data_IF_079223259008
#
_entry.id   IF_079223259008
#
_cell.length_a   1.000
_cell.length_b   1.000
_cell.length_c   1.000
_cell.angle_alpha   90.00
_cell.angle_beta   90.00
_cell.angle_gamma   90.00
#
_symmetry.space_group_name_H-M   'P 1'
#
loop_
_entity.id
_entity.type
_entity.pdbx_description
1 polymer ?
#
# COMPACT_ATOMS: atom_id res chain seq x y z
N UNK A 1 -4.31 22.18 -9.13
CA UNK A 1 -5.27 22.06 -7.05
C UNK A 1 -3.65 21.65 -6.44
N UNK A 2 -3.86 22.04 -5.22
CA UNK A 2 -2.53 21.32 -4.56
C UNK A 2 -2.60 19.72 -3.94
N UNK A 3 -1.61 19.52 -3.18
CA UNK A 3 -1.67 17.89 -2.84
C UNK A 3 -3.16 17.28 -2.28
N UNK A 4 -4.00 16.66 -2.63
CA UNK A 4 -4.44 16.05 -1.93
C UNK A 4 -3.54 14.67 -0.83
N UNK A 5 -4.01 15.08 0.53
CA UNK A 5 -3.48 14.29 1.58
C UNK A 5 -4.03 13.58 2.16
N UNK A 6 -3.78 12.01 2.24
CA UNK A 6 -4.70 10.77 2.63
C UNK A 6 -3.53 10.36 3.82
N UNK A 7 -3.60 10.61 4.89
CA UNK A 7 -2.65 9.97 6.27
C UNK A 7 -3.20 9.49 7.28
N UNK A 8 -2.43 8.26 7.80
CA UNK A 8 -3.14 7.17 8.98
C UNK A 8 -4.79 7.15 9.15
N UNK A 9 -5.01 6.71 7.87
CA UNK A 9 -6.52 6.33 7.87
C UNK A 9 -6.24 4.37 7.58
N UNK A 10 -7.44 4.16 8.18
CA UNK A 10 -8.03 2.42 8.24
C UNK A 10 -8.55 1.93 7.15
N UNK A 11 -8.64 1.50 5.79
CA UNK A 11 -9.96 1.23 4.90
C UNK A 11 -9.86 -0.47 4.87
N UNK A 12 -11.16 -0.51 5.77
CA UNK A 12 -11.21 -2.25 5.81
C UNK A 12 -12.65 -2.33 5.33
N UNK A 13 -12.91 -3.75 4.77
CA UNK A 13 -14.12 -4.92 4.24
C UNK A 13 -14.49 -3.81 3.05
N UNK A 14 -14.12 -3.10 1.81
CA UNK A 14 -14.88 -2.69 1.04
C UNK A 14 -14.89 -3.98 0.21
N UNK A 15 -15.47 -3.43 -0.97
CA UNK A 15 -16.37 -4.30 -2.31
C UNK A 15 -15.68 -3.99 -3.55
N UNK A 16 -14.83 -3.23 -3.57
CA UNK A 16 -14.31 -2.82 -4.64
C UNK A 16 -12.79 -2.59 -4.80
N UNK A 17 -11.89 -1.66 -3.85
CA UNK A 17 -10.94 -1.53 -3.22
C UNK A 17 -10.73 -0.32 -2.58
N UNK A 18 -9.76 -0.12 -1.80
CA UNK A 18 -9.31 0.74 -0.64
C UNK A 18 -9.07 2.20 -1.08
N UNK A 19 -8.25 2.29 -2.19
CA UNK A 19 -8.18 3.26 -3.36
C UNK A 19 -8.32 2.53 -4.91
N UNK A 20 -9.23 3.61 -5.33
CA UNK A 20 -9.80 3.36 -6.44
C UNK A 20 -9.51 5.20 -7.25
N UNK A 21 -8.14 4.81 -8.29
CA UNK A 21 -8.04 5.82 -8.95
C UNK A 21 -8.89 5.96 -10.28
N UNK A 22 -9.83 6.76 -11.01
CA UNK A 22 -10.36 6.85 -11.65
C UNK A 22 -9.98 7.39 -13.59
N UNK A 23 -10.36 6.99 -14.24
CA UNK A 23 -9.61 7.94 -15.35
C UNK A 23 -9.20 9.25 -15.73
N UNK A 24 -7.95 9.06 -16.22
CA UNK A 24 -7.10 10.84 -15.98
C UNK A 24 -6.33 11.70 -14.70
N UNK A 25 -6.79 10.34 -13.79
CA UNK A 25 -6.01 11.08 -12.57
C UNK A 25 -4.54 11.50 -12.09
N UNK A 26 -4.78 12.79 -12.28
CA UNK A 26 -3.37 13.65 -12.57
C UNK A 26 -2.97 14.63 -11.75
N UNK A 27 -3.90 14.70 -10.59
CA UNK A 27 -3.46 15.81 -9.36
C UNK A 27 -2.45 15.06 -8.65
N UNK A 28 -1.75 16.02 -8.06
CA UNK A 28 -0.65 15.61 -7.11
C UNK A 28 -1.76 15.01 -5.89
N UNK A 29 -1.02 13.78 -5.70
CA UNK A 29 -1.80 12.97 -4.41
C UNK A 29 -0.78 12.25 -3.25
N UNK A 30 -0.65 12.54 -2.04
CA UNK A 30 0.19 11.84 -1.16
C UNK A 30 -0.56 11.09 -0.33
N UNK A 31 -0.30 9.72 -0.28
CA UNK A 31 -1.29 8.16 0.41
C UNK A 31 -0.15 7.83 1.82
N UNK A 32 0.22 8.01 2.66
CA UNK A 32 1.45 7.94 3.54
C UNK A 32 0.13 7.30 4.77
N UNK A 33 1.43 6.30 5.57
CA UNK A 33 0.40 5.35 6.31
C UNK A 33 -0.88 4.95 6.55
N UNK A 34 -0.90 4.34 5.57
CA UNK A 34 -2.74 3.86 5.47
C UNK A 34 -2.32 2.82 5.48
N UNK A 35 -3.51 1.86 6.38
CA UNK A 35 -3.65 0.31 6.39
C UNK A 35 -5.36 -0.15 5.76
N UNK A 36 -4.60 -0.70 4.30
CA UNK A 36 -6.08 -1.13 3.76
C UNK A 36 -6.07 -2.72 3.47
N UNK A 37 -6.96 -3.47 4.15
CA UNK A 37 -7.26 -4.61 4.55
C UNK A 37 -8.45 -5.45 4.00
N UNK A 38 -8.43 -6.35 3.32
CA UNK A 38 -9.69 -7.05 3.11
C UNK A 38 -9.92 -8.64 3.11
N UNK A 39 -10.77 -9.19 3.60
CA UNK A 39 -10.91 -10.59 3.53
C UNK A 39 -11.62 -11.43 2.52
N UNK A 40 -12.57 -10.24 2.04
CA UNK A 40 -13.66 -10.81 1.03
C UNK A 40 -13.32 -11.63 -0.23
N UNK A 41 -13.24 -12.83 -0.71
CA UNK A 41 -12.82 -12.99 -1.66
C UNK A 41 -13.03 -12.29 -2.94
N UNK A 42 -12.03 -12.91 -4.00
CA UNK A 42 -11.09 -12.00 -5.51
C UNK A 42 -11.13 -10.39 -4.95
N UNK A 43 -10.93 -9.94 -3.86
CA UNK A 43 -10.84 -8.59 -3.71
C UNK A 43 -9.34 -7.67 -3.97
N UNK A 44 -9.35 -6.88 -5.07
CA UNK A 44 -8.04 -6.38 -4.89
C UNK A 44 -7.72 -4.96 -3.92
N UNK A 45 -6.34 -5.48 -3.19
CA UNK A 45 -6.35 -4.16 -2.54
C UNK A 45 -6.46 -2.91 -2.91
N UNK A 46 -5.66 -2.26 -3.71
CA UNK A 46 -6.25 -1.13 -5.01
C UNK A 46 -6.41 -1.34 -5.87
N UNK A 47 -6.77 -0.75 -6.93
CA UNK A 47 -7.30 -0.72 -8.76
C UNK A 47 -7.11 0.83 -8.87
N UNK A 48 -6.64 0.72 -10.23
CA UNK A 48 -7.05 1.76 -11.01
C UNK A 48 -7.69 1.71 -12.32
N UNK A 49 -8.37 2.41 -12.83
CA UNK A 49 -9.62 2.15 -13.97
C UNK A 49 -9.27 2.94 -15.20
N UNK A 50 -8.24 3.02 -14.95
CA UNK A 50 -7.64 4.46 -16.34
C UNK A 50 -5.94 5.10 -15.81
N UNK A 51 -5.65 5.57 -17.23
CA UNK A 51 -4.46 6.45 -16.44
C UNK A 51 -4.42 7.24 -15.62
N UNK A 52 -3.35 7.07 -14.62
CA UNK A 52 -2.86 7.84 -13.50
C UNK A 52 -1.39 8.11 -13.47
N UNK A 53 -1.43 9.89 -12.88
CA UNK A 53 0.14 10.50 -12.55
C UNK A 53 0.13 11.08 -11.43
N UNK A 54 1.21 10.93 -10.70
CA UNK A 54 1.64 12.32 -9.60
C UNK A 54 0.76 11.55 -8.51
N UNK A 55 1.18 10.58 -8.10
CA UNK A 55 1.15 9.91 -7.10
C UNK A 55 2.12 9.25 -6.32
N UNK A 56 2.30 10.41 -4.90
CA UNK A 56 3.44 9.85 -4.28
C UNK A 56 2.15 9.10 -3.02
N UNK A 57 3.54 7.46 -2.79
CA UNK A 57 3.13 6.63 -1.57
C UNK A 57 4.24 6.08 -0.94
N UNK A 58 3.96 6.12 0.27
CA UNK A 58 4.39 5.87 1.62
C UNK A 58 4.12 5.00 2.54
N UNK A 59 5.09 4.33 3.34
CA UNK A 59 4.59 3.44 4.44
C UNK A 59 3.37 3.15 4.55
N UNK A 60 2.54 2.57 3.53
CA UNK A 60 1.47 2.07 3.47
C UNK A 60 1.27 0.53 3.48
N UNK A 61 0.39 -0.01 4.68
CA UNK A 61 0.19 -1.56 4.26
C UNK A 61 -1.01 -1.87 3.42
N UNK A 62 -0.90 -2.58 2.32
CA UNK A 62 -2.14 -2.85 1.33
C UNK A 62 -2.14 -4.71 1.67
N UNK A 63 -3.40 -5.25 1.89
CA UNK A 63 -3.86 -6.23 1.62
C UNK A 63 -5.00 -6.39 0.81
N UNK A 64 -5.51 -7.41 0.05
CA UNK A 64 -6.28 -7.80 -0.85
C UNK A 64 -6.26 -9.42 -0.55
N UNK A 65 -7.25 -9.80 -1.74
CA UNK A 65 -7.71 -11.56 -1.63
C UNK A 65 -7.52 -11.75 -2.89
N UNK A 66 -7.43 -10.89 -4.35
CA UNK A 66 -6.57 -11.30 -5.54
C UNK A 66 -5.29 -10.24 -6.08
N UNK A 67 -5.16 -9.52 -6.21
CA UNK A 67 -4.04 -8.19 -6.36
C UNK A 67 -3.55 -7.47 -5.20
N UNK A 68 -3.08 -6.98 -4.64
CA UNK A 68 -2.29 -5.78 -4.26
C UNK A 68 -2.68 -4.87 -4.35
N UNK A 69 -2.45 -5.02 -5.60
CA UNK A 69 -2.74 -3.67 -6.76
C UNK A 69 -2.68 -4.20 -8.26
N UNK A 70 -3.82 -4.04 -8.82
CA UNK A 70 -4.38 -4.58 -10.18
C UNK A 70 -4.59 -3.24 -11.32
N UNK A 71 -3.73 -2.70 -12.19
CA UNK A 71 -4.24 -2.09 -13.11
C UNK A 71 -3.56 -2.38 -14.81
N UNK A 72 -4.62 -2.35 -15.34
CA UNK A 72 -4.21 -2.91 -16.66
C UNK A 72 -4.05 -1.40 -18.08
N UNK A 73 -4.28 -0.15 -17.39
CA UNK A 73 -3.80 0.83 -18.05
C UNK A 73 -2.24 1.63 -18.51
N UNK A 74 -1.87 2.02 -19.08
CA UNK A 74 -0.57 2.48 -18.52
C UNK A 74 -0.54 3.53 -17.72
N UNK A 75 0.47 2.95 -16.59
CA UNK A 75 0.69 4.33 -15.81
C UNK A 75 1.48 5.64 -16.41
N UNK A 76 1.31 6.66 -16.04
CA UNK A 76 1.91 7.55 -15.93
C UNK A 76 3.11 8.03 -14.89
N UNK A 77 4.17 9.03 -14.76
CA UNK A 77 4.52 9.07 -13.41
C UNK A 77 4.20 8.91 -12.73
N UNK A 78 4.80 8.09 -11.46
CA UNK A 78 4.55 7.87 -10.03
C UNK A 78 5.68 7.62 -9.38
N UNK A 79 5.55 8.28 -7.62
CA UNK A 79 6.30 8.02 -6.77
C UNK A 79 5.87 6.64 -5.57
N UNK A 80 6.39 5.70 -6.14
CA UNK A 80 5.64 4.74 -4.86
C UNK A 80 7.07 3.99 -4.37
N UNK A 81 7.36 4.02 -3.09
CA UNK A 81 8.39 3.41 -2.38
C UNK A 81 7.84 3.07 -0.88
N UNK A 82 8.68 2.27 -0.40
CA UNK A 82 8.60 1.74 1.21
C UNK A 82 7.04 1.37 1.17
N UNK A 83 6.63 0.96 0.84
CA UNK A 83 4.86 -0.02 1.09
C UNK A 83 5.12 -1.19 1.54
N UNK A 84 4.15 -1.85 1.57
CA UNK A 84 3.67 -3.50 2.07
C UNK A 84 2.47 -3.77 1.31
N UNK A 85 2.95 -4.35 -0.03
CA UNK A 85 1.68 -5.32 -0.22
C UNK A 85 1.82 -6.19 -0.50
N UNK A 86 0.91 -6.94 -0.16
CA UNK A 86 0.51 -8.17 -0.08
C UNK A 86 -0.90 -8.84 -0.36
N UNK A 87 -0.92 -10.17 -0.75
CA UNK A 87 -2.27 -10.79 -0.98
C UNK A 87 -2.49 -12.02 -0.85
N UNK A 88 -3.43 -12.80 -0.70
CA UNK A 88 -3.51 -14.13 0.34
C UNK A 88 -3.71 -15.55 -1.19
N UNK A 89 -4.02 -14.60 -2.51
CA UNK A 89 -3.61 -15.82 -3.35
C UNK A 89 -2.04 -16.40 -3.89
N UNK A 90 -0.93 -15.73 -3.30
CA UNK A 90 -0.07 -15.56 -3.77
C UNK A 90 0.49 -14.99 -4.82
N UNK A 91 0.87 -15.29 -5.61
CA UNK A 91 1.25 -14.84 -6.75
C UNK A 91 0.13 -14.48 -7.71
N UNK A 92 0.19 -13.39 -9.09
CA UNK A 92 1.11 -12.64 -8.60
C UNK A 92 0.76 -11.36 -7.90
N UNK A 93 1.99 -10.88 -6.84
CA UNK A 93 1.06 -9.67 -5.86
C UNK A 93 0.71 -8.39 -6.99
N UNK A 94 1.58 -7.89 -7.62
CA UNK A 94 1.01 -6.91 -8.31
C UNK A 94 0.77 -7.08 -9.82
N UNK A 95 -0.53 -6.40 -10.67
CA UNK A 95 0.03 -6.03 -12.48
C UNK A 95 -0.25 -4.80 -12.48
N UNK A 96 1.00 -4.32 -12.79
CA UNK A 96 0.93 -2.71 -13.25
C UNK A 96 1.45 -2.94 -14.49
N UNK A 97 0.96 -1.73 -15.35
CA UNK A 97 0.36 -2.05 -16.49
C UNK A 97 0.61 -2.50 -17.69
N UNK A 98 -0.39 -3.48 -17.40
CA UNK A 98 -1.16 -4.64 -17.91
C UNK A 98 0.13 -5.98 -17.83
N UNK A 99 1.50 -5.30 -16.91
CA UNK A 99 2.19 -6.63 -16.64
C UNK A 99 2.45 -7.20 -15.42
N UNK A 100 2.09 -8.59 -15.11
CA UNK A 100 2.13 -9.41 -14.11
C UNK A 100 3.49 -9.37 -13.11
N UNK A 101 3.68 -9.17 -12.02
CA UNK A 101 4.80 -9.48 -10.93
C UNK A 101 4.55 -10.13 -10.17
N UNK A 102 5.02 -11.74 -9.65
CA UNK A 102 4.98 -12.28 -8.40
C UNK A 102 5.51 -11.50 -7.51
N UNK A 103 6.46 -10.89 -7.29
CA UNK A 103 6.97 -10.23 -5.89
C UNK A 103 6.97 -8.85 -6.04
N UNK A 104 6.61 -7.75 -5.24
CA UNK A 104 7.37 -6.86 -4.75
C UNK A 104 8.93 -6.48 -5.87
N UNK A 105 9.56 -7.33 -5.00
CA UNK A 105 10.97 -7.54 -5.54
C UNK A 105 11.43 -7.62 -7.00
N UNK A 106 10.26 -8.64 -7.81
CA UNK A 106 10.40 -8.52 -8.90
C UNK A 106 10.03 -6.90 -10.00
N UNK A 107 8.89 -6.62 -9.24
CA UNK A 107 8.02 -5.59 -9.81
C UNK A 107 9.25 -4.08 -9.46
N UNK A 108 10.19 -3.88 -8.57
CA UNK A 108 11.25 -3.18 -8.45
C UNK A 108 12.31 -3.28 -9.59
N UNK A 109 13.04 -4.48 -10.02
CA UNK A 109 13.69 -4.74 -11.24
C UNK A 109 13.16 -4.34 -11.92
N UNK A 110 11.91 -4.04 -12.47
CA UNK A 110 11.07 -4.12 -13.68
C UNK A 110 10.88 -2.46 -14.10
N UNK A 111 11.17 -1.82 -12.80
CA UNK A 111 9.83 -0.09 -12.61
C UNK A 111 10.92 0.34 -12.07
N UNK A 112 11.87 0.13 -10.82
CA UNK A 112 12.12 0.91 -10.38
C UNK A 112 11.19 1.84 -9.05
N UNK A 113 10.38 0.79 -8.93
CA UNK A 113 9.20 1.55 -7.90
C UNK A 113 9.35 0.10 -7.21
N UNK A 114 8.79 0.56 -5.74
CA UNK A 114 8.80 0.10 -4.49
C UNK A 114 10.28 -1.05 -3.89
N UNK A 115 11.42 -0.09 -4.51
CA UNK A 115 12.71 -0.89 -4.30
C UNK A 115 13.04 -1.25 -2.75
N UNK A 116 12.78 -0.27 -1.91
CA UNK A 116 12.42 -0.20 0.03
C UNK A 116 11.14 -1.19 0.25
N UNK A 117 10.44 -1.43 -0.97
CA UNK A 117 8.38 -1.94 0.04
C UNK A 117 8.85 -3.45 0.26
N UNK A 118 7.73 -4.29 0.62
CA UNK A 118 7.57 -5.90 0.25
C UNK A 118 6.27 -6.36 0.30
N UNK A 119 6.35 -7.82 0.18
CA UNK A 119 5.22 -8.21 0.02
C UNK A 119 4.65 -9.61 1.20
N UNK A 120 5.80 -9.07 2.39
CA UNK A 120 5.17 -9.79 3.42
C UNK A 120 3.63 -9.82 4.00
N UNK A 121 3.09 -10.66 4.25
CA UNK A 121 1.78 -10.60 4.97
C UNK A 121 2.01 -10.16 6.76
N UNK A 122 1.10 -8.65 6.77
CA UNK A 122 0.92 -7.59 7.31
C UNK A 122 1.17 -8.04 8.83
N UNK A 123 0.48 -8.89 9.32
CA UNK A 123 0.82 -9.37 10.97
C UNK A 123 0.04 -8.46 11.43
N UNK A 124 -0.98 -8.09 11.35
CA UNK A 124 -2.04 -7.13 12.47
C UNK A 124 -1.90 -7.86 12.96
N UNK A 125 -2.92 -7.33 14.39
CA UNK A 125 -3.32 -7.88 15.53
C UNK A 125 -4.64 -8.44 15.68
N UNK A 126 -5.69 -8.15 15.67
CA UNK A 126 -7.17 -8.94 15.24
C UNK A 126 -7.88 -8.11 13.69
N UNK A 127 -7.70 -8.42 12.85
CA UNK A 127 -8.24 -7.68 11.95
C UNK A 127 -10.27 -7.85 11.42
N UNK A 128 -9.85 -9.19 11.99
CA UNK A 128 -11.48 -9.39 11.87
C UNK A 128 -12.21 -9.10 13.08
N UNK A 129 -11.81 -8.57 14.00
CA UNK A 129 -12.41 -7.64 15.13
C UNK A 129 -12.36 -6.35 15.15
N UNK A 130 -11.39 -5.98 14.09
CA UNK A 130 -11.24 -4.17 13.88
C UNK A 130 -10.16 -3.21 14.47
N UNK A 131 -8.91 -4.66 14.58
CA UNK A 131 -8.06 -4.06 15.24
C UNK A 131 -6.87 -4.47 14.23
N UNK A 132 -6.77 -3.29 13.74
CA UNK A 132 -5.20 -3.25 12.46
C UNK A 132 -4.17 -3.21 12.89
N UNK A 133 -3.95 -2.79 14.35
CA UNK A 133 -2.49 -2.47 14.91
C UNK A 133 -1.75 -3.48 14.05
N UNK A 134 -0.07 -3.36 14.51
CA UNK A 134 1.05 -4.24 14.22
C UNK A 134 0.63 -5.56 15.45
N UNK A 135 0.84 -6.65 15.22
CA UNK A 135 0.63 -7.61 16.17
C UNK A 135 2.77 -7.55 16.69
N UNK A 136 2.84 -7.76 17.96
CA UNK A 136 4.47 -8.03 18.00
C UNK A 136 4.83 -9.09 16.86
N UNK A 137 6.03 -8.89 16.39
CA UNK A 137 6.84 -9.34 15.62
C UNK A 137 6.28 -9.52 14.13
N UNK A 138 5.71 -8.14 13.82
CA UNK A 138 5.21 -7.85 12.87
C UNK A 138 6.52 -7.53 11.65
N UNK A 139 6.38 -7.49 10.52
CA UNK A 139 7.29 -7.74 9.46
C UNK A 139 7.18 -5.90 9.65
N UNK A 140 6.35 -5.16 9.48
CA UNK A 140 5.72 -3.97 9.25
C UNK A 140 6.85 -2.62 10.40
N UNK A 141 7.05 -3.36 11.26
CA UNK A 141 7.58 -2.55 12.54
C UNK A 141 8.94 -2.15 12.44
N UNK A 142 9.34 -0.88 12.54
CA UNK A 142 10.29 -0.03 12.37
C UNK A 142 11.02 -0.27 11.13
N UNK A 143 10.25 -0.38 9.78
CA UNK A 143 10.32 -0.21 8.88
C UNK A 143 9.88 1.00 7.52
N UNK A 144 9.29 1.83 8.15
CA UNK A 144 9.07 3.17 7.25
C UNK A 144 10.12 4.16 6.68
N UNK A 145 9.84 4.67 5.92
CA UNK A 145 10.87 6.00 5.73
C UNK A 145 10.16 7.27 6.77
N UNK A 146 11.37 7.88 7.00
CA UNK A 146 10.92 9.52 7.93
C UNK A 146 10.59 10.04 7.13
N UNK A 147 9.33 10.71 7.72
CA UNK A 147 8.53 11.70 6.26
C UNK A 147 8.44 12.92 7.71
N UNK A 148 9.32 13.86 7.78
CA UNK A 148 9.67 14.71 8.73
C UNK A 148 7.69 15.43 8.59
N UNK A 149 7.92 15.77 10.26
CA UNK A 149 6.51 16.37 10.26
C UNK A 149 5.08 15.34 10.26
N UNK A 150 5.33 14.63 10.24
CA UNK A 150 4.33 13.56 9.31
C UNK A 150 4.37 11.74 10.57
N UNK A 151 5.96 11.40 10.87
CA UNK A 151 5.92 10.39 11.62
C UNK A 151 7.03 10.46 12.74
N UNK A 152 7.51 11.98 13.10
CA UNK A 152 8.46 12.62 13.73
C UNK A 152 8.43 11.57 15.31
N UNK A 153 7.90 10.94 16.02
CA UNK A 153 7.36 10.41 17.13
C UNK A 153 7.06 9.27 16.56
N UNK A 154 8.38 7.91 16.72
CA UNK A 154 8.10 6.38 16.81
C UNK A 154 9.26 6.26 17.97
N UNK A 155 8.61 4.87 17.91
CA UNK A 155 9.53 4.12 19.24
C UNK A 155 10.85 3.74 18.16
N UNK A 156 11.65 2.64 18.69
CA UNK A 156 12.35 1.66 18.36
C UNK A 156 13.71 2.60 16.83
N UNK A 157 13.65 1.83 15.47
CA UNK A 157 14.53 2.32 14.82
C UNK A 157 14.33 3.40 13.75
N UNK A 158 13.00 2.78 13.31
CA UNK A 158 11.90 4.09 12.51
C UNK A 158 10.17 3.93 12.63
N UNK A 159 9.49 4.77 12.46
CA UNK A 159 8.10 4.30 12.25
C UNK A 159 7.53 3.68 11.55
N UNK A 160 6.58 2.89 12.11
CA UNK A 160 6.12 1.83 11.88
C UNK A 160 5.44 1.47 10.16
N UNK A 161 5.29 0.91 9.46
CA UNK A 161 4.19 0.90 8.53
C UNK A 161 2.99 0.87 8.94
N UNK A 162 1.56 1.75 8.32
CA UNK A 162 0.18 1.48 8.04
C UNK A 162 -0.25 2.70 9.56
N UNK A 163 -1.49 2.97 9.25
CA UNK A 163 -2.17 3.88 10.21
C UNK A 163 -1.39 3.91 11.59
N UNK A 164 -0.96 3.49 12.47
CA UNK A 164 -0.80 3.55 13.71
C UNK A 164 0.43 3.05 14.30
N UNK A 165 1.45 3.72 14.75
CA UNK A 165 2.54 3.60 15.65
C UNK A 165 2.33 2.36 16.83
N UNK A 166 3.11 1.76 16.80
CA UNK A 166 3.19 0.81 18.21
C UNK A 166 4.15 1.59 19.48
N UNK A 167 4.28 1.27 20.69
CA UNK A 167 3.92 2.11 21.53
C UNK A 167 4.77 1.08 22.49
#
# INVERSE_FOLDING_TARGET
AGPVWVVRNRFADYDASAFKFSNDSSGRVWIFHNTCWTDRPDQNGLNVSGYFENMVWRNNIIRGTRYAFEMSQAAGPNDLDWNNYFTTRGAPVVKWSDVRYDTVAAWCEATGLECHGHDAEPGLASPATGDFSLAPGSPNADRSVRLYGINDAFLGAAPDLGYVESW
#
